data_IF_013039547081
#
_entry.id   IF_013039547081
#
_cell.length_a   1.000
_cell.length_b   1.000
_cell.length_c   1.000
_cell.angle_alpha   90.00
_cell.angle_beta   90.00
_cell.angle_gamma   90.00
#
_symmetry.space_group_name_H-M   'P 1'
#
loop_
_entity.id
_entity.type
_entity.pdbx_description
1 polymer ?
#
# COMPACT_ATOMS: atom_id res chain seq x y z
N UNK A 1 9.71 -21.26 14.21
CA UNK A 1 8.81 -20.47 13.56
C UNK A 1 8.99 -19.38 15.08
N UNK A 2 8.77 -17.97 14.29
CA UNK A 2 9.16 -16.79 15.39
C UNK A 2 7.25 -16.53 15.51
N UNK A 3 7.02 -16.33 16.25
CA UNK A 3 5.19 -15.54 17.52
C UNK A 3 4.80 -14.82 16.13
N UNK A 4 3.84 -14.67 15.28
CA UNK A 4 3.25 -13.34 15.17
C UNK A 4 3.10 -12.06 16.16
N UNK A 5 2.99 -11.04 15.69
CA UNK A 5 3.01 -9.53 16.68
C UNK A 5 2.19 -8.72 15.62
N UNK A 6 1.39 -8.22 16.48
CA UNK A 6 0.25 -7.21 16.04
C UNK A 6 1.70 -5.59 15.50
N UNK A 7 2.43 -5.61 16.42
CA UNK A 7 3.32 -4.37 16.12
C UNK A 7 4.31 -4.81 15.36
N UNK A 8 5.31 -6.40 15.46
CA UNK A 8 5.62 -6.82 13.90
C UNK A 8 4.97 -6.19 12.61
N UNK A 9 3.71 -6.52 12.75
CA UNK A 9 3.03 -6.12 11.27
C UNK A 9 2.79 -4.91 10.52
N UNK A 10 2.79 -4.52 11.57
CA UNK A 10 2.85 -2.86 11.61
C UNK A 10 3.92 -2.20 11.29
N UNK A 11 5.10 -2.80 11.55
CA UNK A 11 6.31 -1.99 11.54
C UNK A 11 6.81 -2.47 10.11
N UNK A 12 6.79 -3.80 9.59
CA UNK A 12 6.57 -4.19 7.96
C UNK A 12 5.48 -3.56 7.11
N UNK A 13 4.67 -3.08 7.25
CA UNK A 13 3.71 -2.89 6.53
C UNK A 13 3.71 -1.26 6.73
N UNK A 14 4.43 -0.45 7.17
CA UNK A 14 5.28 1.03 7.48
C UNK A 14 6.25 0.75 6.50
N UNK A 15 7.36 -0.45 6.44
CA UNK A 15 8.91 -0.40 5.97
C UNK A 15 8.20 -0.37 3.97
N UNK A 16 7.05 -1.53 4.04
CA UNK A 16 6.66 -1.52 2.53
C UNK A 16 6.26 -0.26 1.97
N UNK A 17 5.44 0.77 2.59
CA UNK A 17 5.14 1.82 2.35
C UNK A 17 5.98 2.56 1.77
N UNK A 18 7.05 2.93 3.09
CA UNK A 18 8.64 3.80 3.04
C UNK A 18 8.86 3.16 1.51
N UNK A 19 8.91 1.78 1.56
CA UNK A 19 10.31 1.37 -0.19
C UNK A 19 9.53 1.59 -1.33
N UNK A 20 7.79 1.79 -0.73
CA UNK A 20 7.40 2.27 -2.76
C UNK A 20 7.38 3.61 -2.82
N UNK A 21 7.42 4.64 -1.31
CA UNK A 21 7.29 5.88 -1.68
C UNK A 21 8.88 6.14 -2.12
N UNK A 22 9.67 6.15 -1.93
CA UNK A 22 11.06 5.82 -1.84
C UNK A 22 11.41 5.69 -3.38
N UNK A 23 10.41 4.66 -4.16
CA UNK A 23 10.76 3.82 -5.29
C UNK A 23 10.23 4.57 -6.26
N UNK A 24 9.26 4.92 -5.49
CA UNK A 24 7.73 5.70 -6.83
C UNK A 24 8.00 6.91 -6.83
N UNK A 25 9.49 7.83 -6.00
CA UNK A 25 9.11 9.52 -6.16
C UNK A 25 7.90 10.12 -5.53
N UNK A 26 7.01 9.63 -4.86
CA UNK A 26 5.64 10.66 -4.45
C UNK A 26 6.47 11.80 -3.84
N UNK A 27 5.39 12.89 -4.61
CA UNK A 27 5.75 13.82 -3.69
C UNK A 27 4.66 14.46 -2.44
N UNK A 28 4.68 13.79 -1.25
CA UNK A 28 3.77 13.75 -0.01
C UNK A 28 3.08 15.06 -0.03
N UNK A 29 3.32 15.80 -0.56
CA UNK A 29 3.01 17.26 0.29
C UNK A 29 1.71 17.75 -0.75
N UNK A 30 1.40 16.77 -2.07
CA UNK A 30 0.73 16.82 -3.09
C UNK A 30 -0.39 15.83 -2.81
N UNK A 31 -0.38 14.60 -2.47
CA UNK A 31 -1.49 13.81 -2.09
C UNK A 31 -1.73 12.57 -2.88
N UNK A 32 -2.40 12.15 -3.65
CA UNK A 32 -3.49 11.92 -5.09
C UNK A 32 -3.68 12.35 -6.52
N UNK A 33 -3.74 14.06 -6.23
CA UNK A 33 -3.64 15.14 -7.01
C UNK A 33 -2.58 14.89 -8.28
N UNK A 34 -1.29 14.66 -7.77
CA UNK A 34 -0.59 13.35 -8.55
C UNK A 34 -1.35 12.80 -9.60
N UNK A 35 -1.58 11.55 -9.50
CA UNK A 35 -2.42 10.74 -10.01
C UNK A 35 -3.65 11.42 -10.91
N UNK A 36 -4.20 12.28 -11.03
CA UNK A 36 -5.18 13.82 -11.81
C UNK A 36 -4.53 14.12 -12.86
N UNK A 37 -4.32 14.07 -14.24
CA UNK A 37 -3.71 14.42 -15.02
C UNK A 37 -4.46 16.14 -14.92
N UNK A 38 -3.56 17.02 -15.71
CA UNK A 38 -4.73 18.43 -15.81
C UNK A 38 -5.38 18.23 -16.97
N UNK A 39 -6.63 18.81 -16.66
CA UNK A 39 -7.85 18.46 -17.31
C UNK A 39 -8.77 17.21 -17.20
N UNK A 40 -8.40 16.46 -16.39
CA UNK A 40 -9.23 15.23 -16.27
C UNK A 40 -10.40 15.38 -16.38
N UNK A 41 -11.25 15.14 -17.23
CA UNK A 41 -12.67 14.98 -16.74
C UNK A 41 -12.88 14.14 -15.71
N UNK A 42 -14.83 14.31 -15.38
CA UNK A 42 -15.17 13.30 -14.78
C UNK A 42 -15.34 11.73 -14.55
N UNK A 43 -15.62 11.36 -15.87
CA UNK A 43 -14.93 10.05 -16.41
C UNK A 43 -13.65 9.93 -16.21
N UNK A 44 -12.50 10.29 -16.35
CA UNK A 44 -11.05 10.44 -16.31
C UNK A 44 -10.79 10.22 -14.48
N UNK A 45 -11.25 11.51 -13.90
CA UNK A 45 -11.20 10.71 -12.44
C UNK A 45 -11.43 9.37 -11.64
N UNK A 46 -12.84 9.45 -12.09
CA UNK A 46 -13.87 7.82 -11.98
C UNK A 46 -13.03 6.74 -12.20
N UNK A 47 -12.71 7.18 -12.96
CA UNK A 47 -11.70 5.60 -13.58
C UNK A 47 -9.95 5.54 -12.55
N UNK A 48 -9.90 6.89 -12.85
CA UNK A 48 -8.45 6.62 -11.65
C UNK A 48 -9.30 6.72 -10.12
N UNK A 49 -10.13 6.61 -9.36
CA UNK A 49 -10.29 6.58 -8.19
C UNK A 49 -10.65 5.17 -8.34
N UNK A 50 -11.18 4.56 -8.94
CA UNK A 50 -11.77 3.07 -9.36
C UNK A 50 -9.95 1.88 -9.10
N UNK A 51 -9.25 2.38 -9.90
CA UNK A 51 -7.86 2.17 -10.18
C UNK A 51 -7.36 2.34 -8.70
N UNK A 52 -7.23 3.20 -8.16
CA UNK A 52 -6.86 3.34 -6.51
C UNK A 52 -7.53 2.34 -5.84
N UNK A 53 -9.03 2.15 -5.50
CA UNK A 53 -9.84 1.34 -4.63
C UNK A 53 -9.27 0.05 -4.94
N UNK A 54 -9.61 -0.28 -6.30
CA UNK A 54 -8.86 -2.11 -6.74
C UNK A 54 -7.54 -1.87 -6.20
N UNK A 55 -6.31 -1.00 -6.29
CA UNK A 55 -5.20 -1.28 -5.74
C UNK A 55 -5.03 -1.80 -4.47
N UNK A 56 -5.52 -0.33 -3.72
CA UNK A 56 -5.56 -1.30 -2.25
C UNK A 56 -6.19 -2.28 -1.65
N UNK A 57 -7.52 -2.66 -2.50
CA UNK A 57 -8.33 -3.97 -2.32
C UNK A 57 -7.15 -5.10 -2.52
N UNK A 58 -6.19 -5.19 -3.35
CA UNK A 58 -5.37 -5.99 -3.72
C UNK A 58 -3.83 -6.08 -3.21
N UNK A 59 -3.66 -5.08 -2.77
CA UNK A 59 -2.86 -4.69 -1.49
C UNK A 59 -2.77 -5.36 -0.35
N UNK A 60 -4.33 -4.71 0.21
CA UNK A 60 -4.85 -5.66 1.02
C UNK A 60 -4.70 -7.23 1.02
N UNK A 61 -5.17 -7.21 0.41
CA UNK A 61 -5.52 -9.29 -0.06
C UNK A 61 -3.84 -10.28 0.03
N UNK A 62 -2.96 -9.32 -0.52
CA UNK A 62 -1.16 -9.72 -0.36
C UNK A 62 -0.64 -9.74 1.05
N UNK A 63 -1.12 -8.23 1.84
CA UNK A 63 -0.67 -8.57 2.95
C UNK A 63 -1.57 -9.73 3.86
N UNK A 64 -2.66 -10.11 3.75
CA UNK A 64 -3.50 -11.21 4.45
C UNK A 64 -2.72 -12.26 4.09
N UNK A 65 -2.16 -12.27 2.70
CA UNK A 65 -1.77 -13.86 2.27
C UNK A 65 -0.24 -13.93 3.09
N UNK A 66 0.35 -12.65 2.93
CA UNK A 66 1.61 -12.98 3.97
C UNK A 66 1.93 -13.12 5.32
N UNK A 67 0.50 -12.45 6.23
CA UNK A 67 0.39 -13.13 7.22
C UNK A 67 0.03 -14.60 7.47
N UNK A 68 -0.72 -15.20 6.54
CA UNK A 68 -1.36 -16.55 6.49
C UNK A 68 -0.08 -17.28 6.17
N UNK A 69 0.93 -16.93 5.33
CA UNK A 69 2.20 -17.45 5.35
C UNK A 69 2.68 -17.85 5.76
N UNK A 70 2.84 -16.83 6.99
CA UNK A 70 3.69 -16.85 8.07
C UNK A 70 5.11 -15.95 8.02
N UNK A 71 4.95 -14.88 6.69
CA UNK A 71 6.31 -13.91 6.49
C UNK A 71 6.07 -12.70 6.87
N UNK A 72 4.91 -12.06 7.45
CA UNK A 72 4.53 -10.86 7.46
C UNK A 72 4.25 -11.03 8.80
N UNK A 73 4.65 -10.32 9.80
CA UNK A 73 4.58 -10.30 11.36
C UNK A 73 5.04 -11.20 12.27
N UNK A 74 5.92 -11.57 11.94
CA UNK A 74 6.72 -12.60 12.44
C UNK A 74 7.55 -12.21 13.56
N UNK A 75 7.92 -12.16 14.45
CA UNK A 75 9.13 -11.72 15.19
C UNK A 75 9.57 -12.90 15.49
N UNK A 76 11.09 -12.24 15.11
CA UNK A 76 12.60 -12.49 15.17
C UNK A 76 12.69 -13.04 16.68
N UNK A 77 13.48 -14.20 16.90
CA UNK A 77 13.72 -14.63 18.01
C UNK A 77 15.45 -14.12 17.74
#
# INVERSE_FOLDING_TARGET
MGRFTKSAAISELHAWADAIEAKCKFDVNNGTSQLLPKGADEHMQALINRAVEYGGMRAFQRAASEIEAGHLGVSGN
#
